data_IF_251056841378
#
_entry.id   IF_251056841378
#
_cell.length_a   1.000
_cell.length_b   1.000
_cell.length_c   1.000
_cell.angle_alpha   90.00
_cell.angle_beta   90.00
_cell.angle_gamma   90.00
#
_symmetry.space_group_name_H-M   'P 1'
#
loop_
_entity.id
_entity.type
_entity.pdbx_description
1 polymer ?
#
# COMPACT_ATOMS: atom_id res chain seq x y z
N UNK A 1 6.82 -17.56 -3.37
CA UNK A 1 7.54 -17.95 -2.31
C UNK A 1 7.81 -16.70 -1.72
N UNK A 2 8.50 -15.72 -2.66
CA UNK A 2 9.06 -14.39 -2.36
C UNK A 2 8.09 -13.58 -1.90
N UNK A 3 6.98 -13.57 -2.45
CA UNK A 3 5.57 -12.56 -2.13
C UNK A 3 5.37 -12.79 -0.43
N UNK A 4 5.67 -14.58 -0.30
CA UNK A 4 4.66 -14.49 1.13
C UNK A 4 5.82 -14.25 2.17
N UNK A 5 7.17 -14.19 2.11
CA UNK A 5 8.47 -13.16 2.88
C UNK A 5 8.64 -12.09 2.85
N UNK A 6 7.91 -11.07 1.98
CA UNK A 6 7.81 -10.17 1.79
C UNK A 6 7.22 -9.33 3.26
N UNK A 7 6.18 -10.19 3.07
CA UNK A 7 4.93 -9.68 4.44
C UNK A 7 5.63 -9.64 6.37
N UNK A 8 6.87 -10.21 5.76
CA UNK A 8 7.47 -10.23 7.38
C UNK A 8 8.69 -9.63 7.29
N UNK A 9 9.00 -8.40 6.37
CA UNK A 9 9.85 -7.56 5.91
C UNK A 9 9.31 -6.52 5.97
N UNK A 10 8.39 -5.81 5.50
CA UNK A 10 7.46 -4.54 5.32
C UNK A 10 6.57 -4.24 6.68
N UNK A 11 6.22 -3.34 7.04
CA UNK A 11 5.46 -2.97 8.01
C UNK A 11 3.94 -3.58 7.91
N UNK A 12 3.08 -3.64 8.89
CA UNK A 12 2.03 -4.30 9.29
C UNK A 12 0.98 -4.01 8.68
N UNK A 13 0.52 -2.21 8.86
CA UNK A 13 0.22 -1.38 7.96
C UNK A 13 -0.11 -1.20 6.37
N UNK A 14 0.76 -1.59 5.57
CA UNK A 14 1.22 -1.54 4.10
C UNK A 14 0.16 -3.24 3.56
N UNK A 15 0.96 -4.28 4.62
CA UNK A 15 -0.12 -5.21 4.31
C UNK A 15 -1.66 -5.05 4.40
N UNK A 16 -1.77 -4.43 5.46
CA UNK A 16 -3.47 -4.29 5.76
C UNK A 16 -3.91 -3.61 5.11
N UNK A 17 -3.33 -2.35 4.57
CA UNK A 17 -4.47 -1.01 3.54
C UNK A 17 -3.45 -1.49 2.06
N UNK A 18 -2.67 -2.10 1.88
CA UNK A 18 -1.97 -2.49 0.08
C UNK A 18 -1.90 -3.95 -0.04
N UNK A 19 -2.28 -3.83 -1.09
CA UNK A 19 -2.09 -5.27 -1.95
C UNK A 19 -0.76 -5.21 -2.97
N UNK A 20 0.12 -6.42 -2.66
CA UNK A 20 1.73 -6.74 -3.24
C UNK A 20 1.04 -7.10 -4.38
N UNK A 21 1.36 -5.96 -5.52
CA UNK A 21 1.04 -6.39 -7.26
C UNK A 21 2.05 -6.79 -8.02
N UNK A 22 3.64 -6.60 -7.65
CA UNK A 22 5.07 -6.45 -8.46
C UNK A 22 5.88 -6.50 -7.51
N UNK A 23 7.17 -7.57 -8.10
CA UNK A 23 8.14 -7.48 -7.83
C UNK A 23 9.20 -7.04 -8.47
N UNK A 24 9.99 -6.01 -8.99
CA UNK A 24 11.11 -6.13 -9.66
C UNK A 24 12.26 -5.78 -8.64
N UNK A 25 14.04 -6.59 -9.15
CA UNK A 25 15.13 -6.48 -8.88
C UNK A 25 15.87 -5.67 -10.08
N UNK A 26 16.26 -4.46 -9.53
CA UNK A 26 17.42 -3.88 -10.21
C UNK A 26 18.60 -3.71 -9.88
N UNK A 27 19.54 -4.68 -10.29
CA UNK A 27 21.13 -4.74 -9.37
C UNK A 27 20.52 -5.29 -7.90
N UNK A 28 21.24 -4.26 -7.01
CA UNK A 28 21.02 -4.99 -6.21
C UNK A 28 19.78 -4.08 -4.88
N UNK A 29 18.80 -3.50 -6.23
CA UNK A 29 17.72 -2.91 -5.78
C UNK A 29 16.39 -3.80 -5.49
N UNK A 30 15.23 -3.49 -4.50
CA UNK A 30 14.42 -4.45 -5.03
C UNK A 30 13.10 -3.30 -4.94
N UNK A 31 12.18 -3.77 -5.65
CA UNK A 31 11.25 -2.81 -6.25
C UNK A 31 9.84 -3.73 -5.77
N UNK A 32 8.73 -2.94 -4.58
CA UNK A 32 7.84 -3.64 -4.46
C UNK A 32 6.92 -2.63 -4.81
N UNK A 33 5.66 -2.97 -5.61
CA UNK A 33 4.76 -2.59 -6.25
C UNK A 33 3.15 -2.78 -5.20
N UNK A 34 3.04 -1.79 -4.82
CA UNK A 34 1.75 -1.79 -4.15
C UNK A 34 0.36 -1.09 -4.26
N UNK A 35 -0.72 -1.68 -4.66
CA UNK A 35 -1.79 -0.90 -5.03
C UNK A 35 -2.54 -0.61 -3.52
N UNK A 36 -3.41 0.68 -3.30
CA UNK A 36 -3.75 0.62 -2.13
C UNK A 36 -5.42 -0.15 -2.05
N UNK A 37 -5.62 -0.71 -1.00
CA UNK A 37 -7.10 -1.55 -0.87
C UNK A 37 -8.28 -0.09 -0.35
N UNK A 38 -9.60 -0.42 -0.96
CA UNK A 38 -10.85 0.76 -0.60
C UNK A 38 -10.93 0.47 0.76
N UNK A 39 -9.68 0.29 1.79
CA UNK A 39 -10.54 0.03 3.25
C UNK A 39 -10.02 1.17 4.02
N UNK A 40 -11.16 2.10 4.70
CA UNK A 40 -10.23 2.93 5.80
C UNK A 40 -9.93 2.39 6.90
N UNK A 41 -8.93 2.93 7.27
CA UNK A 41 -8.44 2.38 9.17
C UNK A 41 -9.28 2.54 9.76
N UNK A 42 -10.33 2.06 11.07
CA UNK A 42 -11.24 2.30 11.80
C UNK A 42 -11.29 3.75 12.48
N UNK A 43 -9.80 4.12 12.77
CA UNK A 43 -9.29 5.24 13.56
C UNK A 43 -9.50 7.23 12.72
N UNK A 44 -9.92 6.73 11.56
CA UNK A 44 -10.07 7.60 10.53
C UNK A 44 -11.64 7.52 9.80
N UNK A 45 -12.26 6.60 10.53
CA UNK A 45 -13.75 6.04 9.46
C UNK A 45 -14.49 7.51 10.05
N UNK A 46 -14.33 8.14 10.80
CA UNK A 46 -14.92 9.54 11.05
C UNK A 46 -14.72 10.70 9.97
N UNK A 47 -13.40 10.62 9.11
CA UNK A 47 -13.31 11.44 7.79
C UNK A 47 -13.58 11.08 6.78
N UNK A 48 -14.01 12.37 6.10
CA UNK A 48 -14.37 12.04 4.50
C UNK A 48 -12.85 12.30 4.00
N UNK A 49 -12.52 10.73 3.76
CA UNK A 49 -11.56 10.50 2.99
C UNK A 49 -11.57 10.65 1.32
N UNK A 50 -10.79 10.94 0.48
CA UNK A 50 -10.91 10.45 -0.93
C UNK A 50 -9.68 10.21 -1.28
N UNK A 51 -9.46 8.75 -2.11
CA UNK A 51 -8.74 7.99 -2.56
C UNK A 51 -7.75 9.20 -3.59
N UNK A 52 -7.66 10.42 -3.94
CA UNK A 52 -6.54 11.12 -4.51
C UNK A 52 -5.58 11.23 -4.42
N UNK A 53 -5.20 10.85 -3.40
CA UNK A 53 -3.62 11.19 -2.60
C UNK A 53 -3.37 12.28 -2.06
N UNK A 54 -2.30 12.90 -2.67
CA UNK A 54 -1.67 14.17 -2.42
C UNK A 54 -2.27 15.19 -3.60
N UNK A 55 -3.41 14.98 -4.42
CA UNK A 55 -3.65 15.78 -5.77
C UNK A 55 -5.37 16.39 -4.29
N UNK A 56 -5.13 17.94 -5.33
CA UNK A 56 -6.07 18.44 -4.66
C UNK A 56 -7.61 18.05 -5.02
N UNK A 57 -8.50 18.06 -4.20
CA UNK A 57 -9.89 17.64 -4.55
C UNK A 57 -10.77 17.89 -5.80
N UNK A 58 -11.00 17.09 -6.95
CA UNK A 58 -11.43 17.45 -7.75
C UNK A 58 -13.04 17.77 -7.25
N UNK A 59 -12.85 19.50 -7.51
CA UNK A 59 -14.59 19.74 -7.31
C UNK A 59 -16.03 18.92 -8.63
#
# INVERSE_FOLDING_TARGET
MLSELVKYVLPSELIDYFELVDIKKEGDIVHFHLDELPVIPSEYAHLHLSGNGFYASST
#
